data_IF_793681475164
#
_entry.id   IF_793681475164
#
_cell.length_a   1.000
_cell.length_b   1.000
_cell.length_c   1.000
_cell.angle_alpha   90.00
_cell.angle_beta   90.00
_cell.angle_gamma   90.00
#
_symmetry.space_group_name_H-M   'P 1'
#
loop_
_entity.id
_entity.type
_entity.pdbx_description
1 polymer ?
#
# COMPACT_ATOMS: atom_id res chain seq x y z
N UNK A 1 -40.55 -26.31 -5.63
CA UNK A 1 -41.87 -25.20 -5.34
C UNK A 1 -40.65 -24.31 -4.51
N UNK A 2 -40.61 -22.95 -5.03
CA UNK A 2 -40.59 -22.12 -5.71
C UNK A 2 -39.57 -21.17 -6.36
N UNK A 3 -40.65 -20.54 -7.79
CA UNK A 3 -39.51 -19.98 -8.50
C UNK A 3 -39.94 -18.69 -7.81
N UNK A 4 -38.97 -17.09 -7.72
CA UNK A 4 -39.47 -16.14 -7.68
C UNK A 4 -38.49 -15.31 -8.72
N UNK A 5 -39.12 -14.97 -9.98
CA UNK A 5 -38.65 -14.00 -11.24
C UNK A 5 -38.66 -12.98 -10.49
N UNK A 6 -37.87 -12.54 -10.89
CA UNK A 6 -38.41 -10.29 -10.71
C UNK A 6 -37.82 -9.64 -12.14
N UNK A 7 -38.81 -9.37 -13.35
CA UNK A 7 -38.19 -9.13 -14.22
C UNK A 7 -38.27 -7.74 -14.46
N UNK A 8 -37.25 -7.09 -14.60
CA UNK A 8 -37.31 -5.35 -15.11
C UNK A 8 -36.83 -5.24 -16.55
N UNK A 9 -37.97 -4.88 -17.10
CA UNK A 9 -37.73 -4.58 -18.83
C UNK A 9 -37.97 -3.17 -18.86
N UNK A 10 -36.98 -2.16 -19.32
CA UNK A 10 -37.15 -1.02 -20.35
C UNK A 10 -36.33 -0.04 -20.49
N UNK A 11 -35.07 -0.18 -21.13
CA UNK A 11 -35.55 0.31 -22.36
C UNK A 11 -35.17 1.51 -22.41
N UNK A 12 -33.76 2.07 -23.29
CA UNK A 12 -33.57 3.08 -23.81
C UNK A 12 -32.45 3.13 -24.42
N UNK A 13 -31.75 3.21 -25.87
CA UNK A 13 -30.69 3.68 -26.42
C UNK A 13 -29.66 2.57 -27.26
N UNK A 14 -29.97 1.84 -28.14
CA UNK A 14 -29.32 2.08 -29.12
C UNK A 14 -28.22 0.40 -29.30
N UNK A 15 -29.36 -0.97 -30.07
CA UNK A 15 -28.69 -1.25 -31.16
C UNK A 15 -27.40 -1.35 -31.66
N UNK A 16 -26.44 -1.83 -32.35
CA UNK A 16 -26.06 -1.87 -33.21
C UNK A 16 -25.26 -3.30 -33.03
N UNK A 17 -25.50 -4.52 -33.76
CA UNK A 17 -24.66 -5.92 -33.89
C UNK A 17 -25.78 -6.92 -34.73
N UNK A 18 -25.19 -7.90 -35.27
CA UNK A 18 -26.35 -8.66 -36.02
C UNK A 18 -25.96 -10.18 -34.72
N UNK A 19 -26.77 -11.07 -34.99
CA UNK A 19 -26.67 -12.58 -33.98
C UNK A 19 -26.29 -13.30 -35.06
N UNK A 20 -24.99 -14.00 -34.69
CA UNK A 20 -24.88 -15.63 -35.48
C UNK A 20 -24.47 -16.77 -34.33
N UNK A 21 -25.11 -17.66 -34.37
CA UNK A 21 -25.27 -19.31 -34.34
C UNK A 21 -24.41 -19.69 -33.33
N UNK A 22 -26.01 -20.58 -32.49
CA UNK A 22 -25.61 -21.62 -32.09
C UNK A 22 -24.79 -22.75 -31.91
N UNK A 23 -24.23 -23.01 -31.01
CA UNK A 23 -23.53 -24.24 -30.99
C UNK A 23 -24.20 -25.19 -29.38
N UNK A 24 -24.73 -25.95 -29.26
CA UNK A 24 -25.19 -26.89 -28.72
C UNK A 24 -24.15 -28.11 -28.41
N UNK A 25 -23.22 -28.09 -27.05
CA UNK A 25 -22.80 -29.54 -27.21
C UNK A 25 -23.05 -29.91 -25.80
N UNK A 26 -23.37 -31.41 -26.29
CA UNK A 26 -23.46 -31.97 -25.20
C UNK A 26 -22.77 -32.12 -23.58
N UNK A 27 -23.54 -31.68 -22.95
CA UNK A 27 -22.91 -32.07 -21.45
C UNK A 27 -23.41 -33.74 -21.30
N UNK A 28 -21.87 -34.33 -21.32
CA UNK A 28 -21.90 -35.89 -20.56
C UNK A 28 -21.59 -35.64 -19.61
N UNK A 29 -22.51 -35.83 -18.60
CA UNK A 29 -21.38 -36.10 -16.69
C UNK A 29 -20.72 -37.48 -16.77
N UNK A 30 -19.76 -37.20 -16.58
CA UNK A 30 -18.58 -37.98 -16.53
C UNK A 30 -18.96 -38.29 -14.30
N UNK A 31 -19.03 -39.12 -13.51
CA UNK A 31 -18.93 -39.65 -12.24
C UNK A 31 -17.98 -39.96 -12.33
N UNK A 32 -16.94 -38.69 -11.61
CA UNK A 32 -15.30 -38.85 -10.84
C UNK A 32 -15.57 -39.48 -9.64
N UNK A 33 -15.27 -40.43 -9.35
CA UNK A 33 -15.03 -41.36 -8.14
C UNK A 33 -13.90 -40.24 -7.47
N UNK A 34 -14.07 -40.06 -5.96
CA UNK A 34 -13.63 -39.34 -4.91
C UNK A 34 -12.45 -40.73 -4.03
N UNK A 35 -11.27 -40.02 -4.62
CA UNK A 35 -10.23 -40.34 -3.78
C UNK A 35 -8.90 -40.08 -4.00
N UNK A 36 -8.60 -38.66 -4.04
CA UNK A 36 -7.17 -38.47 -3.81
C UNK A 36 -7.37 -36.95 -4.64
N UNK A 37 -7.99 -36.07 -3.70
CA UNK A 37 -7.33 -34.65 -4.52
C UNK A 37 -7.59 -33.56 -2.98
N UNK A 38 -6.85 -33.70 -1.58
CA UNK A 38 -7.30 -32.74 -0.63
C UNK A 38 -6.32 -31.91 -0.73
N UNK A 39 -4.80 -32.06 -1.12
CA UNK A 39 -3.66 -31.74 -1.46
C UNK A 39 -3.24 -30.33 -2.17
N UNK A 40 -3.99 -30.32 -3.59
CA UNK A 40 -3.66 -29.88 -4.41
C UNK A 40 -4.94 -28.47 -4.59
N UNK A 41 -6.10 -28.91 -4.20
CA UNK A 41 -7.08 -27.86 -4.55
C UNK A 41 -7.03 -26.21 -3.77
N UNK A 42 -6.24 -26.24 -2.40
CA UNK A 42 -6.15 -25.23 -1.71
C UNK A 42 -5.46 -24.14 -2.37
N UNK A 43 -3.97 -24.70 -2.83
CA UNK A 43 -3.23 -23.29 -3.60
C UNK A 43 -3.89 -23.49 -5.06
N UNK A 44 -4.69 -23.83 -5.37
CA UNK A 44 -5.54 -23.48 -6.87
C UNK A 44 -6.34 -22.45 -6.56
N UNK A 45 -7.17 -21.88 -5.08
CA UNK A 45 -7.69 -21.08 -4.47
C UNK A 45 -6.84 -19.89 -4.02
N UNK A 46 -5.91 -20.21 -3.54
CA UNK A 46 -5.13 -19.25 -3.32
C UNK A 46 -4.37 -18.16 -4.36
N UNK A 47 -4.36 -18.37 -5.12
CA UNK A 47 -4.19 -17.62 -6.30
C UNK A 47 -4.72 -17.14 -7.53
N UNK A 48 -6.02 -17.53 -7.29
CA UNK A 48 -7.18 -17.32 -8.48
C UNK A 48 -7.35 -16.09 -8.20
N UNK A 49 -7.68 -15.96 -9.39
CA UNK A 49 -8.60 -14.30 -9.63
C UNK A 49 -10.07 -14.33 -8.49
N UNK A 50 -10.56 -15.40 -8.64
CA UNK A 50 -12.18 -15.25 -8.06
C UNK A 50 -11.82 -15.30 -6.11
N UNK A 51 -12.70 -14.41 -5.73
CA UNK A 51 -13.20 -13.81 -4.33
C UNK A 51 -13.55 -15.04 -4.13
N UNK A 52 -13.24 -15.98 -3.11
CA UNK A 52 -13.26 -17.08 -2.33
C UNK A 52 -13.97 -16.88 -1.20
N UNK A 53 -13.46 -15.85 -0.59
CA UNK A 53 -13.46 -15.46 0.84
C UNK A 53 -13.27 -13.91 0.79
N UNK A 54 -14.49 -12.89 1.31
CA UNK A 54 -14.36 -11.37 1.60
C UNK A 54 -13.43 -11.08 2.62
N UNK A 55 -12.60 -10.29 2.25
CA UNK A 55 -12.12 -9.58 3.60
C UNK A 55 -13.16 -8.61 4.36
N UNK A 56 -13.06 -8.94 5.70
CA UNK A 56 -13.93 -7.68 6.71
C UNK A 56 -12.75 -7.35 7.48
N UNK A 57 -12.88 -5.90 7.10
CA UNK A 57 -12.60 -4.61 8.57
C UNK A 57 -12.54 -5.16 9.77
N UNK A 58 -11.89 -5.52 10.95
CA UNK A 58 -12.10 -6.38 11.91
C UNK A 58 -11.81 -7.43 12.32
N UNK A 59 -12.07 -8.54 11.10
CA UNK A 59 -11.95 -9.67 11.20
C UNK A 59 -10.59 -10.13 12.42
N UNK A 60 -10.62 -11.27 13.02
CA UNK A 60 -9.54 -11.77 13.34
C UNK A 60 -8.38 -11.90 12.53
N UNK A 61 -8.43 -11.90 11.45
CA UNK A 61 -7.09 -12.30 10.76
C UNK A 61 -6.86 -10.49 10.33
N UNK A 62 -7.32 -9.95 10.22
CA UNK A 62 -7.19 -8.57 10.09
C UNK A 62 -6.50 -7.70 11.74
N UNK A 63 -7.01 -8.32 13.06
CA UNK A 63 -6.51 -7.89 14.19
C UNK A 63 -5.17 -8.46 14.27
N UNK A 64 -4.71 -9.71 13.70
CA UNK A 64 -3.45 -10.55 13.94
C UNK A 64 -2.47 -9.80 12.56
N UNK A 65 -2.97 -9.27 12.07
CA UNK A 65 -1.78 -8.23 10.90
C UNK A 65 -1.34 -6.97 11.29
N UNK A 66 -2.35 -6.80 12.13
CA UNK A 66 -2.23 -4.81 13.19
C UNK A 66 -1.44 -5.27 14.24
N UNK A 67 -1.37 -6.25 14.99
CA UNK A 67 -1.13 -6.74 15.74
C UNK A 67 0.84 -6.95 15.50
N UNK A 68 0.77 -7.90 14.92
CA UNK A 68 2.20 -8.12 14.20
C UNK A 68 2.90 -7.07 13.88
N UNK A 69 2.02 -5.97 13.10
CA UNK A 69 2.65 -4.62 12.62
C UNK A 69 3.39 -4.06 13.85
N UNK A 70 2.78 -3.90 14.72
CA UNK A 70 2.74 -2.89 15.92
C UNK A 70 4.15 -4.06 16.88
N UNK A 71 3.95 -5.05 16.69
CA UNK A 71 4.97 -6.05 17.39
C UNK A 71 6.18 -5.72 17.01
N UNK A 72 6.61 -5.73 15.74
CA UNK A 72 7.82 -5.52 14.29
C UNK A 72 7.94 -3.83 14.74
N UNK A 73 7.11 -3.12 14.28
CA UNK A 73 7.45 -1.35 14.85
C UNK A 73 8.25 -1.23 15.96
N UNK A 74 7.42 -2.33 17.49
CA UNK A 74 7.82 -1.75 18.43
C UNK A 74 9.38 -2.81 19.07
N UNK A 75 9.39 -3.73 17.85
CA UNK A 75 10.95 -4.78 18.01
C UNK A 75 12.35 -2.96 17.29
N UNK A 76 11.57 -2.33 16.12
CA UNK A 76 12.62 -1.16 15.80
C UNK A 76 12.80 -0.54 16.96
N UNK A 77 11.99 0.06 17.26
CA UNK A 77 12.50 1.11 18.70
C UNK A 77 13.31 0.71 19.77
N UNK A 78 13.13 -1.20 19.99
CA UNK A 78 13.95 -1.18 21.33
C UNK A 78 15.15 -1.88 20.77
N UNK A 79 15.33 -2.14 19.52
CA UNK A 79 16.43 -2.66 18.72
C UNK A 79 17.16 -1.33 18.20
N UNK A 80 16.98 -0.07 18.10
CA UNK A 80 17.33 0.70 17.48
C UNK A 80 18.83 0.69 17.99
N UNK A 81 19.75 0.60 18.98
CA UNK A 81 20.84 0.82 19.41
C UNK A 81 21.76 -0.74 18.82
N UNK A 82 21.10 -1.81 18.83
CA UNK A 82 21.79 -2.84 18.48
C UNK A 82 21.58 -2.90 16.96
N UNK A 83 20.79 -2.27 16.10
CA UNK A 83 20.81 -2.13 14.39
C UNK A 83 21.48 -1.23 13.99
N UNK A 84 22.17 -0.20 15.09
CA UNK A 84 23.39 0.88 14.73
C UNK A 84 24.69 -0.08 14.88
N UNK A 85 24.79 -0.57 15.89
CA UNK A 85 26.04 -1.33 16.30
C UNK A 85 26.39 -2.61 15.75
N UNK A 86 25.62 -3.72 15.25
CA UNK A 86 25.61 -4.73 14.88
C UNK A 86 25.33 -4.94 13.57
N UNK A 87 26.61 -4.72 12.65
CA UNK A 87 26.64 -4.64 11.14
C UNK A 87 26.01 -6.06 10.36
N UNK A 88 25.88 -6.92 10.83
CA UNK A 88 25.30 -8.66 10.31
C UNK A 88 23.85 -8.03 11.08
N UNK A 89 23.32 -7.51 12.33
CA UNK A 89 21.70 -6.99 12.10
C UNK A 89 20.73 -6.34 10.83
N UNK A 90 21.90 -5.10 11.02
CA UNK A 90 21.93 -4.15 10.23
C UNK A 90 21.61 -4.57 8.85
N UNK A 91 22.51 -5.03 8.18
CA UNK A 91 22.80 -5.78 6.55
C UNK A 91 21.43 -6.85 6.66
N UNK A 92 21.01 -7.57 7.76
CA UNK A 92 19.81 -8.64 7.46
C UNK A 92 18.63 -7.90 7.49
N UNK A 93 18.30 -6.94 8.14
CA UNK A 93 17.44 -6.16 7.90
C UNK A 93 17.08 -5.17 6.87
N UNK A 94 17.46 -5.16 6.59
CA UNK A 94 18.38 -3.82 5.09
C UNK A 94 17.78 -4.41 3.98
N UNK A 95 18.23 -6.10 3.81
CA UNK A 95 17.81 -6.94 2.49
C UNK A 95 16.54 -7.39 2.92
N UNK A 96 16.26 -7.45 4.12
CA UNK A 96 15.28 -8.77 4.40
C UNK A 96 13.73 -7.18 3.96
N UNK A 97 13.55 -5.92 4.65
CA UNK A 97 12.57 -5.02 3.83
C UNK A 97 12.85 -4.98 2.59
N UNK A 98 14.28 -4.78 2.11
CA UNK A 98 14.50 -4.26 0.12
C UNK A 98 13.75 -5.65 -0.33
N UNK A 99 13.76 -6.80 -0.02
CA UNK A 99 13.60 -8.25 -0.55
C UNK A 99 12.35 -8.15 -0.53
N UNK A 100 11.42 -7.87 0.87
CA UNK A 100 9.75 -8.00 0.95
C UNK A 100 9.27 -7.12 -0.28
N UNK A 101 9.66 -5.63 -0.30
CA UNK A 101 8.97 -4.36 -1.50
C UNK A 101 9.19 -5.28 -2.25
N UNK A 102 10.29 -5.68 -2.88
CA UNK A 102 10.66 -6.33 -4.12
C UNK A 102 9.66 -7.52 -4.57
N UNK A 103 9.85 -8.25 -4.21
CA UNK A 103 8.63 -9.68 -3.77
C UNK A 103 7.53 -9.52 -3.77
N UNK A 104 6.75 -8.06 -2.83
CA UNK A 104 5.71 -7.68 -2.85
C UNK A 104 4.80 -6.75 -4.18
N UNK A 105 5.83 -6.44 -5.20
CA UNK A 105 5.48 -5.57 -6.01
C UNK A 105 5.77 -6.51 -7.59
N UNK A 106 6.91 -6.92 -7.56
CA UNK A 106 6.97 -8.16 -8.51
C UNK A 106 5.62 -9.34 -8.28
N UNK A 107 5.54 -9.48 -7.19
CA UNK A 107 4.71 -10.39 -7.10
C UNK A 107 3.14 -10.18 -7.14
N UNK A 108 2.58 -9.32 -7.12
CA UNK A 108 1.28 -8.53 -7.83
C UNK A 108 1.26 -8.62 -9.00
N UNK A 109 2.54 -7.72 -10.07
CA UNK A 109 2.46 -7.89 -11.32
C UNK A 109 2.35 -9.11 -11.68
N UNK A 110 2.96 -10.21 -11.33
CA UNK A 110 3.07 -11.46 -11.59
C UNK A 110 1.69 -12.00 -11.25
N UNK A 111 1.08 -12.13 -10.06
CA UNK A 111 -0.44 -12.45 -10.03
C UNK A 111 -1.38 -12.05 -10.91
N UNK A 112 -1.31 -10.81 -11.15
CA UNK A 112 -2.58 -10.29 -12.33
C UNK A 112 -2.00 -10.54 -13.84
N UNK A 113 -0.66 -11.24 -13.93
CA UNK A 113 -0.44 -11.30 -15.22
C UNK A 113 -0.97 -12.68 -15.81
N UNK A 114 -0.64 -13.61 -14.37
CA UNK A 114 -0.50 -15.11 -14.67
C UNK A 114 -2.47 -14.83 -14.81
N UNK A 115 -3.17 -14.52 -14.02
CA UNK A 115 -4.69 -14.49 -13.90
C UNK A 115 -5.36 -14.02 -15.50
N UNK A 116 -4.73 -13.58 -16.30
CA UNK A 116 -4.99 -12.47 -17.37
C UNK A 116 -5.66 -10.71 -16.67
N UNK A 117 -5.56 -10.55 -15.42
CA UNK A 117 -6.33 -9.35 -15.00
C UNK A 117 -5.77 -8.25 -15.22
N UNK A 118 -4.13 -8.46 -15.30
CA UNK A 118 -3.33 -7.33 -15.38
C UNK A 118 -3.75 -6.29 -16.62
N UNK A 119 -4.26 -4.74 -16.14
CA UNK A 119 -4.53 -3.79 -16.85
C UNK A 119 -3.75 -2.54 -16.20
N UNK A 120 -3.64 -1.70 -17.10
CA UNK A 120 -2.52 -0.68 -16.34
C UNK A 120 -3.28 0.72 -15.14
N UNK A 121 -4.48 0.12 -15.37
CA UNK A 121 -5.13 1.00 -14.85
C UNK A 121 -5.24 0.41 -12.94
N UNK A 122 -5.17 -0.58 -12.64
CA UNK A 122 -5.29 -1.29 -11.29
C UNK A 122 -3.94 -1.33 -11.10
N UNK A 123 -3.09 -2.11 -12.06
CA UNK A 123 -2.63 -2.55 -11.74
C UNK A 123 -0.84 -2.37 -11.53
N UNK A 124 -0.97 -0.92 -12.28
CA UNK A 124 0.41 -0.14 -12.14
C UNK A 124 0.75 0.08 -10.92
N UNK A 125 2.14 0.50 -10.55
CA UNK A 125 2.89 1.34 -9.41
C UNK A 125 2.44 2.47 -9.46
N UNK A 126 1.78 3.15 -9.71
CA UNK A 126 1.43 4.52 -9.59
C UNK A 126 0.24 4.84 -8.59
N UNK A 127 -0.12 4.45 -7.52
CA UNK A 127 -0.55 4.57 -6.46
C UNK A 127 0.19 5.21 -5.12
N UNK A 128 0.25 6.29 -4.36
CA UNK A 128 1.30 6.36 -3.47
C UNK A 128 1.68 5.42 -2.83
N UNK A 129 1.32 4.38 -2.52
CA UNK A 129 2.11 3.10 -2.11
C UNK A 129 3.05 2.47 -3.02
N UNK A 130 2.75 2.48 -3.83
CA UNK A 130 3.56 1.69 -5.04
C UNK A 130 5.01 2.57 -5.14
N UNK A 131 4.38 3.40 -5.53
CA UNK A 131 6.06 4.71 -5.54
C UNK A 131 6.53 5.03 -4.18
N UNK A 132 6.08 4.94 -3.12
CA UNK A 132 6.28 5.11 -2.01
C UNK A 132 7.40 3.27 -1.77
N UNK A 133 7.20 2.72 -2.29
CA UNK A 133 7.66 1.22 -2.31
C UNK A 133 8.75 1.33 -2.91
N UNK A 134 8.80 1.78 -4.36
CA UNK A 134 10.08 1.99 -5.42
C UNK A 134 10.70 2.87 -4.53
N UNK A 135 10.40 4.08 -4.16
CA UNK A 135 11.41 4.62 -3.50
C UNK A 135 11.98 4.62 -1.78
N UNK A 136 11.25 3.25 -1.38
CA UNK A 136 11.36 2.61 -0.10
C UNK A 136 13.23 1.77 -1.07
N UNK A 137 12.85 1.10 -1.99
CA UNK A 137 13.74 0.66 -2.32
C UNK A 137 15.12 1.38 -3.08
N UNK A 138 15.02 2.28 -3.83
CA UNK A 138 15.88 2.79 -4.00
C UNK A 138 16.54 3.73 -2.64
N UNK A 139 16.03 4.34 -1.72
CA UNK A 139 15.77 4.92 -0.39
C UNK A 139 17.35 3.70 -0.16
N UNK A 140 17.08 2.70 0.58
CA UNK A 140 17.97 0.95 0.98
C UNK A 140 19.14 1.14 0.26
N UNK A 141 19.06 1.21 -1.17
CA UNK A 141 19.79 1.36 -1.75
C UNK A 141 20.94 2.47 -1.73
N UNK A 142 20.38 3.41 -2.29
CA UNK A 142 21.50 4.63 -2.44
C UNK A 142 21.70 5.24 -1.00
N UNK A 143 21.38 4.76 0.06
CA UNK A 143 21.31 5.40 1.30
C UNK A 143 20.81 6.89 1.37
N UNK A 144 20.53 7.51 0.49
CA UNK A 144 19.94 9.13 -0.39
C UNK A 144 19.42 9.54 0.95
N UNK A 145 20.17 11.06 1.73
CA UNK A 145 19.19 12.13 2.50
C UNK A 145 17.99 11.82 1.99
N UNK A 146 17.80 12.23 0.94
CA UNK A 146 16.47 13.00 0.09
C UNK A 146 15.47 12.01 0.13
N UNK A 147 15.81 11.04 -0.25
CA UNK A 147 15.18 10.07 -0.46
C UNK A 147 14.26 9.19 0.47
N UNK A 148 15.16 8.74 1.65
CA UNK A 148 14.55 8.87 3.30
C UNK A 148 13.65 9.86 3.60
N UNK A 149 13.75 10.83 3.85
CA UNK A 149 12.76 12.53 3.66
C UNK A 149 11.89 11.92 3.21
N UNK A 150 11.92 11.51 1.48
CA UNK A 150 10.65 11.55 0.89
C UNK A 150 9.71 10.40 1.46
N UNK A 151 10.31 9.40 1.34
CA UNK A 151 9.76 8.14 1.89
C UNK A 151 9.10 7.80 3.43
N UNK A 152 9.92 8.95 4.37
CA UNK A 152 9.50 9.54 5.61
C UNK A 152 8.17 9.93 5.60
N UNK A 153 7.94 10.72 5.23
CA UNK A 153 6.39 11.62 4.95
C UNK A 153 5.31 10.47 3.95
N UNK A 154 5.75 10.13 2.84
CA UNK A 154 5.14 9.44 2.03
C UNK A 154 4.62 8.22 1.91
N UNK A 155 5.64 7.43 2.56
CA UNK A 155 5.22 6.00 3.37
C UNK A 155 5.37 5.67 4.13
N UNK A 156 5.14 6.17 5.69
CA UNK A 156 5.28 5.82 6.52
C UNK A 156 3.21 5.72 7.58
N UNK A 157 2.93 7.22 7.26
CA UNK A 157 1.67 7.11 7.58
C UNK A 157 0.60 7.03 6.55
N UNK A 158 0.63 7.16 5.88
CA UNK A 158 -0.24 6.80 4.40
C UNK A 158 -0.37 4.65 4.70
N UNK A 159 0.86 4.30 4.74
CA UNK A 159 0.57 2.75 4.44
C UNK A 159 0.72 2.41 6.13
N UNK A 160 0.56 3.23 6.88
CA UNK A 160 0.00 2.45 8.27
C UNK A 160 -1.83 3.02 8.23
N UNK A 161 -2.04 4.30 7.84
CA UNK A 161 -3.58 4.28 7.95
C UNK A 161 -4.47 3.17 6.82
N UNK A 162 -3.11 2.82 5.27
CA UNK A 162 -4.29 1.62 4.73
C UNK A 162 -3.79 0.23 5.23
N UNK A 163 -3.09 0.24 6.42
CA UNK A 163 -2.85 -1.05 7.69
C UNK A 163 -4.41 -0.87 8.77
N UNK A 164 -4.73 -0.04 8.82
CA UNK A 164 -6.18 0.21 9.87
C UNK A 164 -7.42 0.36 8.75
N UNK A 165 -7.23 0.72 7.88
CA UNK A 165 -8.68 0.95 7.14
C UNK A 165 -8.55 0.29 5.35
N UNK A 166 -8.34 -0.99 5.62
CA UNK A 166 -7.61 -1.67 4.24
C UNK A 166 -8.88 -2.03 3.09
N UNK A 167 -8.46 -1.33 2.09
CA UNK A 167 -9.27 -1.29 0.88
C UNK A 167 -8.87 -2.66 -0.02
N UNK A 168 -9.49 -3.36 0.71
CA UNK A 168 -9.10 -4.90 0.02
C UNK A 168 -10.26 -6.32 -0.10
N UNK A 169 -11.00 -6.54 -1.35
CA UNK A 169 -11.99 -7.31 -1.40
C UNK A 169 -11.48 -8.89 -0.96
N UNK A 170 -10.16 -9.32 -1.18
CA UNK A 170 -9.66 -10.76 -0.96
C UNK A 170 -9.31 -11.45 1.11
N UNK A 171 -10.01 -12.18 1.29
CA UNK A 171 -10.05 -12.39 2.50
C UNK A 171 -8.58 -13.43 2.81
N UNK A 172 -8.51 -14.02 3.97
CA UNK A 172 -7.45 -14.25 4.42
C UNK A 172 -8.11 -16.14 3.67
N UNK A 173 -6.82 -16.83 3.19
CA UNK A 173 -5.91 -17.13 2.82
C UNK A 173 -5.03 -16.56 1.55
N UNK A 174 -5.76 -15.94 1.06
CA UNK A 174 -5.93 -15.36 -0.41
C UNK A 174 -4.87 -14.69 -0.27
N UNK A 175 -3.90 -14.87 -1.54
CA UNK A 175 -2.55 -14.31 -1.92
C UNK A 175 -2.39 -12.79 -1.80
N UNK A 176 -3.87 -11.99 -2.70
CA UNK A 176 -3.93 -10.51 -2.90
C UNK A 176 -4.12 -10.19 -1.06
N UNK A 177 -4.43 -10.91 -0.41
CA UNK A 177 -4.41 -10.29 1.20
C UNK A 177 -3.20 -10.32 2.09
N UNK A 178 -2.38 -11.56 1.68
CA UNK A 178 -0.21 -11.26 2.06
C UNK A 178 0.26 -10.07 1.50
N UNK A 179 0.01 -10.46 0.44
CA UNK A 179 0.63 -8.94 -0.70
C UNK A 179 -0.09 -8.03 -0.01
N UNK A 180 -1.02 -7.29 0.25
CA UNK A 180 -1.53 -6.06 0.97
C UNK A 180 -0.88 -6.24 1.97
N UNK A 181 -1.03 -6.73 2.89
CA UNK A 181 -0.33 -6.57 4.36
C UNK A 181 0.97 -6.13 4.67
N UNK A 182 1.39 -7.44 3.75
CA UNK A 182 3.41 -7.35 3.66
C UNK A 182 4.06 -6.12 3.20
N UNK A 183 3.02 -5.73 2.22
CA UNK A 183 3.79 -4.54 1.49
C UNK A 183 3.49 -3.24 2.27
N UNK A 184 2.44 -3.24 2.81
CA UNK A 184 2.38 -1.81 3.03
C UNK A 184 2.71 -1.97 4.67
N UNK A 185 3.09 -3.03 5.00
CA UNK A 185 4.09 -2.94 6.69
C UNK A 185 5.57 -2.82 6.24
N UNK A 186 5.31 -3.47 5.40
CA UNK A 186 7.09 -3.07 4.82
C UNK A 186 7.48 -1.94 4.20
N UNK A 187 6.16 -1.03 3.84
CA UNK A 187 7.07 0.53 2.95
C UNK A 187 6.88 1.24 4.37
N UNK A 188 6.03 1.27 5.27
CA UNK A 188 6.01 1.74 6.33
C UNK A 188 7.18 1.81 7.31
N UNK A 189 7.29 0.35 7.77
CA UNK A 189 8.76 -0.22 8.61
C UNK A 189 9.98 0.23 7.95
N UNK A 190 9.91 0.64 6.66
CA UNK A 190 11.10 0.56 5.86
C UNK A 190 11.18 2.28 6.19
N UNK A 191 10.50 3.01 5.83
CA UNK A 191 10.35 4.12 6.70
C UNK A 191 10.68 4.37 8.06
N UNK A 192 10.64 4.07 8.75
CA UNK A 192 10.67 3.82 10.12
C UNK A 192 12.31 3.36 10.07
N UNK A 193 12.70 2.37 9.90
CA UNK A 193 14.27 1.52 9.32
C UNK A 193 14.80 2.53 9.66
N UNK A 194 14.82 3.20 7.88
CA UNK A 194 15.97 4.71 7.78
C UNK A 194 15.48 5.60 8.29
N UNK A 195 14.82 6.15 9.13
CA UNK A 195 14.89 7.11 9.51
C UNK A 195 15.73 7.05 11.05
N UNK A 196 15.39 6.12 11.55
CA UNK A 196 16.00 5.26 13.34
C UNK A 196 17.67 5.30 12.53
N UNK A 197 17.61 4.47 11.28
CA UNK A 197 19.21 3.72 11.46
C UNK A 197 20.22 4.92 10.58
N UNK A 198 19.89 5.90 9.73
CA UNK A 198 20.12 6.42 9.33
C UNK A 198 20.52 8.37 9.62
N UNK A 199 21.94 8.57 9.52
CA UNK A 199 21.98 10.60 10.34
C UNK A 199 20.90 11.61 9.57
N UNK A 200 19.86 11.32 9.21
CA UNK A 200 19.17 11.82 8.39
C UNK A 200 18.32 12.86 9.54
N UNK A 201 18.57 13.86 9.30
CA UNK A 201 17.30 15.47 9.82
C UNK A 201 16.30 15.48 9.20
N UNK A 202 14.79 15.40 9.62
CA UNK A 202 13.83 16.07 9.05
C UNK A 202 13.64 17.49 9.61
N UNK A 203 13.47 17.99 8.40
CA UNK A 203 13.85 19.38 8.24
C UNK A 203 12.53 20.28 7.82
N UNK A 204 11.79 21.65 8.31
CA UNK A 204 11.05 21.82 7.60
C UNK A 204 10.91 22.48 5.91
N UNK A 205 11.98 22.44 5.62
CA UNK A 205 12.43 22.62 4.07
C UNK A 205 12.43 21.29 3.62
N UNK A 206 12.38 20.16 3.68
CA UNK A 206 12.13 19.05 3.38
C UNK A 206 11.06 18.43 3.51
N UNK A 207 9.94 18.79 4.16
CA UNK A 207 8.35 18.38 4.59
C UNK A 207 7.94 19.79 3.34
N UNK A 208 8.72 20.60 3.31
CA UNK A 208 7.93 21.52 2.21
C UNK A 208 8.51 21.41 0.73
N UNK A 209 9.33 20.46 0.46
CA UNK A 209 10.27 19.87 -1.08
C UNK A 209 9.43 19.11 -1.31
N UNK A 210 8.78 17.90 -0.09
CA UNK A 210 8.35 16.64 -0.33
C UNK A 210 6.88 16.43 -0.73
N UNK A 211 6.87 17.49 0.13
CA UNK A 211 4.58 18.30 -0.02
C UNK A 211 4.97 18.74 -1.88
N UNK A 212 5.92 19.41 -2.05
CA UNK A 212 5.44 20.20 -3.35
C UNK A 212 6.01 18.75 -4.17
N UNK A 213 6.82 17.54 -4.02
CA UNK A 213 6.89 16.43 -5.36
C UNK A 213 5.83 15.84 -5.02
N UNK A 214 5.18 15.92 -3.93
CA UNK A 214 3.85 14.95 -4.02
C UNK A 214 2.58 15.44 -4.65
N UNK A 215 2.67 17.05 -5.09
CA UNK A 215 1.84 18.28 -5.99
C UNK A 215 1.96 17.92 -7.45
N UNK A 216 3.44 17.91 -7.43
CA UNK A 216 3.57 17.81 -9.07
C UNK A 216 3.26 16.36 -9.62
N UNK A 217 3.74 15.27 -8.36
CA UNK A 217 3.38 14.07 -8.91
C UNK A 217 1.82 13.48 -8.51
N UNK A 218 0.89 14.58 -7.90
CA UNK A 218 -0.81 14.59 -7.92
C UNK A 218 -1.01 14.89 -9.26
N UNK A 219 -0.56 16.37 -9.98
CA UNK A 219 -0.99 17.17 -10.79
C UNK A 219 -0.73 15.60 -12.09
N UNK A 220 0.43 15.59 -11.99
CA UNK A 220 0.61 13.96 -12.80
C UNK A 220 -0.35 13.17 -12.91
N UNK A 221 -0.50 12.58 -12.00
CA UNK A 221 -1.57 11.32 -11.98
C UNK A 221 -2.99 12.03 -12.59
N UNK A 222 -3.38 13.37 -11.77
CA UNK A 222 -4.94 13.54 -12.75
C UNK A 222 -4.74 13.49 -14.13
N UNK A 223 -3.96 13.92 -14.86
CA UNK A 223 -3.76 13.89 -15.88
C UNK A 223 -3.62 13.07 -16.84
N UNK A 224 -2.93 11.68 -16.37
CA UNK A 224 -3.12 10.57 -16.43
C UNK A 224 -4.22 9.84 -16.67
N UNK A 225 -5.13 10.21 -15.00
CA UNK A 225 -6.08 9.43 -14.95
C UNK A 225 -7.06 9.83 -15.79
N UNK A 226 -7.26 11.12 -16.37
CA UNK A 226 -7.90 11.68 -17.56
C UNK A 226 -7.81 10.78 -18.91
N UNK A 227 -6.49 10.78 -19.23
CA UNK A 227 -6.02 9.90 -20.12
C UNK A 227 -6.53 8.52 -20.58
N UNK A 228 -6.19 7.37 -19.39
CA UNK A 228 -6.43 6.46 -19.68
C UNK A 228 -7.70 5.78 -18.57
N UNK A 229 -8.13 6.67 -18.15
CA UNK A 229 -9.87 6.37 -17.72
C UNK A 229 -9.14 5.61 -15.98
N UNK A 230 -8.09 6.08 -15.51
CA UNK A 230 -7.58 5.22 -13.80
C UNK A 230 -7.91 5.91 -13.01
N UNK A 231 -7.65 5.76 -11.67
CA UNK A 231 -8.09 6.26 -10.61
C UNK A 231 -7.15 6.41 -9.98
N UNK A 232 -5.71 6.83 -10.00
CA UNK A 232 -4.65 6.72 -9.08
C UNK A 232 -4.86 7.87 -8.03
N UNK A 233 -4.29 7.68 -6.98
CA UNK A 233 -4.38 8.67 -5.68
C UNK A 233 -5.50 9.05 -5.40
N UNK A 234 -7.00 8.25 -6.02
CA UNK A 234 -8.10 8.69 -5.57
C UNK A 234 -8.87 9.72 -6.11
N UNK A 235 -8.27 10.59 -7.08
CA UNK A 235 -7.83 11.84 -7.60
C UNK A 235 -9.25 11.66 -8.67
N UNK A 236 -9.82 11.07 -9.10
CA UNK A 236 -11.42 10.76 -10.10
C UNK A 236 -12.71 10.56 -9.31
N UNK A 237 -12.16 9.84 -8.20
CA UNK A 237 -13.52 8.69 -7.61
C UNK A 237 -13.03 9.00 -5.92
N UNK A 238 -13.69 8.61 -5.39
CA UNK A 238 -13.19 7.71 -3.46
C UNK A 238 -13.07 6.60 -3.80
N UNK A 239 -12.89 5.42 -3.16
CA UNK A 239 -12.38 4.44 -3.04
C UNK A 239 -14.12 3.81 -3.10
N UNK A 240 -13.76 2.17 -2.99
CA UNK A 240 -15.33 1.72 -3.42
C UNK A 240 -15.64 1.10 -2.10
N UNK A 241 -15.13 1.06 -0.96
CA UNK A 241 -15.17 0.82 0.39
C UNK A 241 -15.13 1.82 1.36
N UNK A 242 -16.02 1.69 1.90
CA UNK A 242 -15.94 2.92 3.15
C UNK A 242 -14.79 3.48 3.36
N UNK A 243 -14.30 5.04 3.24
CA UNK A 243 -12.89 5.31 3.37
C UNK A 243 -13.01 6.96 3.94
N UNK A 244 -12.12 6.91 5.20
CA UNK A 244 -11.71 8.66 5.59
C UNK A 244 -12.16 9.34 4.27
N UNK A 245 -11.73 8.92 3.44
CA UNK A 245 -11.83 9.85 2.11
C UNK A 245 -13.35 9.86 1.67
N UNK A 246 -14.25 9.55 2.16
CA UNK A 246 -15.90 10.01 2.02
C UNK A 246 -16.36 10.81 2.36
N UNK A 247 -15.15 11.24 3.65
CA UNK A 247 -15.39 12.30 4.51
C UNK A 247 -15.08 13.90 3.80
N UNK A 248 -14.17 13.67 2.72
CA UNK A 248 -13.51 14.97 2.51
C UNK A 248 -14.40 15.88 1.46
N UNK A 249 -16.01 15.44 0.96
CA UNK A 249 -16.60 16.16 0.27
C UNK A 249 -17.00 15.44 -1.51
N UNK A 250 -17.27 16.40 -2.07
CA UNK A 250 -17.37 16.00 -3.66
C UNK A 250 -16.94 17.38 -4.49
N UNK A 251 -16.57 17.17 -5.79
CA UNK A 251 -16.07 17.92 -6.74
C UNK A 251 -14.73 19.12 -6.27
N UNK A 252 -14.75 20.24 -6.47
CA UNK A 252 -13.79 21.04 -5.79
C UNK A 252 -13.64 21.03 -4.53
N UNK A 253 -14.25 21.11 -3.80
CA UNK A 253 -14.31 20.72 -2.20
C UNK A 253 -13.40 19.65 -1.62
N UNK A 254 -13.52 18.49 -2.21
CA UNK A 254 -13.00 17.51 -2.48
C UNK A 254 -11.61 17.39 -2.41
N UNK A 255 -11.07 17.84 -3.46
CA UNK A 255 -9.70 18.56 -3.38
C UNK A 255 -8.71 19.40 -2.71
N UNK A 256 -9.36 20.21 -2.18
CA UNK A 256 -9.71 21.25 -1.03
C UNK A 256 -8.87 20.47 0.23
N UNK A 257 -10.12 19.58 0.59
CA UNK A 257 -9.69 18.88 1.94
C UNK A 257 -8.90 17.89 1.72
N UNK A 258 -8.96 17.10 0.59
CA UNK A 258 -7.70 16.38 0.52
C UNK A 258 -6.12 17.06 0.74
N UNK A 259 -6.08 18.00 0.29
CA UNK A 259 -4.72 18.94 0.40
C UNK A 259 -4.88 19.44 1.72
N UNK A 260 -5.88 19.93 2.63
CA UNK A 260 -5.85 20.01 3.74
C UNK A 260 -5.33 19.34 4.61
N UNK A 261 -5.89 18.18 4.70
CA UNK A 261 -5.44 16.18 4.96
C UNK A 261 -4.19 16.14 5.20
N UNK A 262 -3.64 16.35 3.55
CA UNK A 262 -2.23 16.34 3.31
C UNK A 262 -1.29 16.88 4.03
N UNK A 263 -1.51 18.05 3.89
CA UNK A 263 -0.53 18.86 4.58
C UNK A 263 -0.90 18.84 6.50
N UNK A 264 -1.95 18.58 6.48
CA UNK A 264 -2.30 18.32 7.89
C UNK A 264 -1.39 17.19 8.65
N UNK A 265 -1.24 16.20 7.64
CA UNK A 265 -0.54 14.81 8.32
C UNK A 265 0.70 14.92 8.14
N UNK A 266 1.64 16.26 7.42
CA UNK A 266 2.68 16.35 6.64
C UNK A 266 3.35 17.19 8.15
N UNK A 267 2.41 18.04 8.72
CA UNK A 267 2.95 19.14 9.44
C UNK A 267 2.97 18.03 11.35
N UNK A 268 1.88 17.44 11.02
CA UNK A 268 1.79 16.24 12.28
C UNK A 268 2.99 15.57 12.54
N UNK A 269 3.51 14.92 11.17
CA UNK A 269 4.45 14.16 11.24
C UNK A 269 5.88 14.76 11.51
N UNK A 270 6.20 15.84 10.78
CA UNK A 270 7.09 16.90 11.12
C UNK A 270 7.36 17.44 12.56
N UNK A 271 6.54 17.90 13.48
CA UNK A 271 6.18 18.26 14.75
C UNK A 271 6.18 16.81 15.88
N UNK A 272 6.22 15.76 15.37
CA UNK A 272 6.23 14.34 15.85
C UNK A 272 7.61 14.39 15.58
N UNK A 273 8.26 14.76 14.91
CA UNK A 273 9.75 14.15 14.67
C UNK A 273 10.46 14.86 15.57
N UNK A 274 10.24 16.26 15.99
CA UNK A 274 10.83 17.23 16.47
C UNK A 274 11.09 17.33 17.80
N UNK A 275 9.60 16.89 17.90
CA UNK A 275 9.37 16.20 19.66
C UNK A 275 10.08 15.15 19.98
N UNK A 276 10.64 13.79 19.37
CA UNK A 276 11.16 13.13 19.51
C UNK A 276 12.82 13.37 19.64
N UNK A 277 13.12 13.86 18.63
CA UNK A 277 14.56 14.34 18.67
C UNK A 277 14.58 15.45 19.83
N UNK A 278 14.16 16.60 20.30
CA UNK A 278 14.41 17.31 21.90
C UNK A 278 14.02 16.43 22.59
N UNK A 279 13.52 15.34 22.80
CA UNK A 279 13.68 14.60 24.20
C UNK A 279 14.96 13.41 23.99
N UNK A 280 15.45 13.01 22.61
CA UNK A 280 16.19 12.35 22.75
C UNK A 280 17.79 13.02 23.03
N UNK A 281 17.45 14.51 22.59
CA UNK A 281 18.89 15.31 23.55
C UNK A 281 18.66 15.93 24.40
N UNK A 282 17.42 16.05 25.38
CA UNK A 282 17.55 16.08 26.60
C UNK A 282 17.91 15.08 27.68
N UNK A 283 17.77 13.63 27.41
CA UNK A 283 18.24 12.60 27.91
C UNK A 283 19.50 12.01 27.71
N UNK A 284 20.18 12.81 26.76
CA UNK A 284 21.81 12.49 26.26
C UNK A 284 22.66 13.67 25.99
N UNK A 285 22.78 14.32 27.37
CA UNK A 285 23.46 15.89 26.72
C UNK A 285 24.77 15.88 26.02
N UNK A 286 25.52 14.61 26.15
CA UNK A 286 26.72 14.50 25.50
C UNK A 286 26.68 14.42 23.77
N UNK A 287 25.97 14.95 23.30
CA UNK A 287 25.90 15.16 21.99
C UNK A 287 26.28 16.34 21.24
N UNK A 288 27.35 17.24 22.25
CA UNK A 288 27.40 19.01 21.63
C UNK A 288 28.62 18.97 21.05
N UNK A 289 29.48 17.54 20.94
CA UNK A 289 30.60 18.57 20.28
C UNK A 289 30.86 17.44 19.10
N UNK A 290 30.50 18.51 17.95
CA UNK A 290 31.21 18.66 16.42
C UNK A 290 30.11 19.01 15.25
N UNK A 291 29.25 20.02 16.10
CA UNK A 291 28.54 20.79 14.60
C UNK A 291 29.45 22.57 14.61
N UNK A 292 30.00 22.27 14.79
CA UNK A 292 31.46 23.41 14.92
C UNK A 292 32.99 23.07 14.40
N UNK A 293 33.18 22.96 13.46
CA UNK A 293 34.45 23.00 12.38
C UNK A 293 33.72 23.00 10.93
N UNK A 294 33.46 23.77 10.08
CA UNK A 294 34.06 24.39 8.89
C UNK A 294 33.32 25.25 8.32
N UNK A 295 33.93 26.42 8.87
CA UNK A 295 33.64 27.66 8.25
C UNK A 295 33.87 27.80 6.42
#
# INVERSE_FOLDING_TARGET
MLCKNVHIENSLFLSCFPPSKLFSRDIRCATMNGKSAKRTGHMKHWFAPEVTNSFDIFSASHFTMVSIYFIVLLYFFLAYKPLLNQKRLYTFTKWTLFTLLLVSELGYTTWALSTNTWNMREHAPLHLCGIAGIIGMIAILSNSKKMIQILYFIGIIPAFIALLTPELIYGFPHFRFWKFFVHHMTISLTGVFLVLTSQVSITFRSMVETYAYLNVYAVFAFFLNMVIGANYLYLSDTPTVNSPLDLLGSGVWYYINLELLCIGVFLCMYFLYKIVERISRSTHPTFSHDKKISS
#
